data_IF_957826525820
#
_entry.id   IF_957826525820
#
_cell.length_a   1.000
_cell.length_b   1.000
_cell.length_c   1.000
_cell.angle_alpha   90.00
_cell.angle_beta   90.00
_cell.angle_gamma   90.00
#
_symmetry.space_group_name_H-M   'P 1'
#
loop_
_entity.id
_entity.type
_entity.pdbx_description
1 polymer ?
#
# COMPACT_ATOMS: atom_id res chain seq x y z
N UNK A 1 12.53 -53.63 -30.99
CA UNK A 1 12.65 -52.40 -30.35
C UNK A 1 12.12 -52.84 -29.32
N UNK A 2 12.27 -52.36 -27.89
CA UNK A 2 12.02 -53.19 -26.29
C UNK A 2 10.78 -51.66 -26.70
N UNK A 3 9.45 -51.62 -26.42
CA UNK A 3 8.61 -50.99 -26.00
C UNK A 3 8.62 -50.48 -24.66
N UNK A 4 8.89 -51.35 -24.24
CA UNK A 4 9.51 -51.08 -22.62
C UNK A 4 10.19 -50.03 -21.90
N UNK A 5 11.81 -50.17 -23.19
CA UNK A 5 12.70 -48.79 -22.98
C UNK A 5 11.93 -47.43 -23.50
N UNK A 6 10.79 -47.80 -24.15
CA UNK A 6 10.54 -46.02 -24.80
C UNK A 6 9.34 -45.30 -23.68
N UNK A 7 8.97 -45.98 -22.59
CA UNK A 7 7.85 -45.81 -21.99
C UNK A 7 8.66 -45.11 -20.44
N UNK A 8 9.40 -45.92 -20.31
CA UNK A 8 10.80 -45.61 -19.32
C UNK A 8 11.36 -44.13 -19.53
N UNK A 9 12.18 -43.98 -20.98
CA UNK A 9 12.51 -42.88 -21.39
C UNK A 9 11.40 -41.51 -21.65
N UNK A 10 9.83 -41.63 -21.96
CA UNK A 10 9.17 -40.81 -21.54
C UNK A 10 8.61 -40.34 -20.58
N UNK A 11 8.85 -41.14 -19.45
CA UNK A 11 8.64 -40.93 -17.89
C UNK A 11 9.78 -40.57 -17.61
N UNK A 12 10.57 -40.59 -17.82
CA UNK A 12 11.74 -39.98 -17.06
C UNK A 12 12.09 -38.44 -17.71
N UNK A 13 11.88 -37.93 -19.21
CA UNK A 13 11.32 -36.61 -19.57
C UNK A 13 10.35 -36.10 -18.99
N UNK A 14 9.15 -36.49 -18.62
CA UNK A 14 8.35 -35.86 -17.87
C UNK A 14 8.27 -35.82 -16.50
N UNK A 15 9.16 -36.77 -15.65
CA UNK A 15 9.44 -36.89 -14.55
C UNK A 15 10.40 -35.24 -14.14
N UNK A 16 11.73 -34.92 -14.94
CA UNK A 16 12.33 -33.85 -15.31
C UNK A 16 11.94 -32.68 -15.66
N UNK A 17 11.06 -32.85 -16.30
CA UNK A 17 9.90 -31.64 -17.03
C UNK A 17 9.08 -31.13 -15.45
N UNK A 18 8.80 -32.31 -14.66
CA UNK A 18 7.94 -31.59 -13.75
C UNK A 18 8.68 -31.18 -12.82
N UNK A 19 10.51 -32.00 -12.42
CA UNK A 19 11.27 -31.30 -11.42
C UNK A 19 11.85 -29.86 -11.62
N UNK A 20 12.06 -29.37 -12.90
CA UNK A 20 12.58 -28.62 -13.57
C UNK A 20 11.61 -26.85 -13.24
N UNK A 21 10.34 -27.62 -13.64
CA UNK A 21 8.89 -26.56 -13.29
C UNK A 21 8.77 -26.09 -11.70
N UNK A 22 8.88 -26.95 -10.92
CA UNK A 22 9.07 -26.29 -9.64
C UNK A 22 10.51 -26.15 -9.03
N UNK A 23 11.62 -26.06 -9.59
CA UNK A 23 12.69 -25.53 -8.73
C UNK A 23 12.27 -23.86 -9.52
N UNK A 24 12.12 -23.29 -11.00
CA UNK A 24 11.85 -22.47 -11.40
C UNK A 24 11.02 -21.54 -10.27
N UNK A 25 9.72 -22.16 -10.25
CA UNK A 25 8.80 -21.55 -9.25
C UNK A 25 9.47 -21.05 -8.21
N UNK A 26 9.69 -22.26 -7.15
CA UNK A 26 10.90 -21.59 -6.06
C UNK A 26 11.88 -20.68 -5.82
N UNK A 27 12.11 -20.62 -6.72
CA UNK A 27 13.62 -19.37 -7.44
C UNK A 27 12.95 -18.05 -7.44
N UNK A 28 11.78 -18.15 -7.93
CA UNK A 28 10.52 -17.07 -8.23
C UNK A 28 9.65 -16.11 -6.59
N UNK A 29 9.30 -17.19 -6.10
CA UNK A 29 8.80 -16.91 -5.09
C UNK A 29 9.98 -16.18 -4.06
N UNK A 30 10.98 -17.05 -3.49
CA UNK A 30 12.07 -16.02 -3.13
C UNK A 30 12.41 -14.46 -3.40
N UNK A 31 12.20 -14.49 -4.94
CA UNK A 31 12.38 -13.40 -5.33
C UNK A 31 11.61 -12.09 -4.96
N UNK A 32 10.02 -12.57 -5.29
CA UNK A 32 9.54 -11.43 -4.76
C UNK A 32 9.39 -11.38 -3.06
N UNK A 33 9.37 -12.36 -2.28
CA UNK A 33 9.53 -12.13 -0.63
C UNK A 33 10.90 -11.02 -0.84
N UNK A 34 11.90 -11.14 -1.33
CA UNK A 34 12.95 -10.17 -0.85
C UNK A 34 12.86 -8.79 -1.35
N UNK A 35 11.83 -8.73 -2.79
CA UNK A 35 11.91 -7.38 -3.14
C UNK A 35 11.06 -6.66 -1.99
N UNK A 36 9.71 -7.50 -1.71
CA UNK A 36 8.45 -7.29 -0.82
C UNK A 36 9.43 -6.38 0.40
N UNK A 37 10.53 -7.61 1.15
CA UNK A 37 10.89 -6.75 2.18
C UNK A 37 11.81 -5.58 2.39
N UNK A 38 12.50 -5.57 1.06
CA UNK A 38 13.28 -4.71 0.93
C UNK A 38 12.21 -2.88 0.59
N UNK A 39 11.38 -3.70 -0.02
CA UNK A 39 10.29 -2.18 0.13
C UNK A 39 9.99 -1.97 1.37
N UNK A 40 9.61 -2.77 2.00
CA UNK A 40 8.93 -2.76 3.56
C UNK A 40 9.87 -2.06 4.60
N UNK A 41 11.17 -2.77 4.57
CA UNK A 41 12.35 -1.97 5.31
C UNK A 41 12.52 -0.25 5.24
N UNK A 42 12.47 0.03 3.72
CA UNK A 42 12.00 1.12 3.34
C UNK A 42 10.92 2.33 3.67
N UNK A 43 9.42 1.49 3.70
CA UNK A 43 8.44 1.69 4.30
C UNK A 43 8.82 2.26 5.76
N UNK A 44 9.05 1.42 6.80
CA UNK A 44 9.64 1.54 8.16
C UNK A 44 10.51 2.61 8.17
N UNK A 45 11.63 2.76 7.44
CA UNK A 45 12.31 4.16 7.58
C UNK A 45 11.97 5.36 7.56
N UNK A 46 10.74 5.31 6.43
CA UNK A 46 10.36 6.84 6.28
C UNK A 46 9.01 6.66 7.63
N UNK A 47 8.17 6.13 7.87
CA UNK A 47 7.48 5.93 9.16
C UNK A 47 8.16 6.40 10.22
N UNK A 48 9.50 6.44 10.24
CA UNK A 48 10.28 6.76 11.65
C UNK A 48 10.53 8.45 11.38
N UNK A 49 10.81 8.73 9.75
CA UNK A 49 11.45 10.12 9.53
C UNK A 49 10.04 10.70 9.22
N UNK A 50 8.87 10.48 9.43
CA UNK A 50 7.43 11.10 9.19
C UNK A 50 7.04 10.94 10.53
N UNK A 51 7.75 10.15 11.73
CA UNK A 51 6.92 10.04 13.29
C UNK A 51 8.02 11.62 13.89
N UNK A 52 9.48 11.78 13.37
CA UNK A 52 10.36 12.73 13.77
C UNK A 52 9.49 14.17 13.58
N UNK A 53 9.48 14.16 11.99
CA UNK A 53 8.65 15.67 11.81
C UNK A 53 7.41 15.86 12.07
N UNK A 54 6.25 15.11 12.41
CA UNK A 54 5.16 15.19 13.29
C UNK A 54 5.65 15.87 14.75
N UNK A 55 6.38 15.31 15.93
CA UNK A 55 6.92 15.76 16.55
C UNK A 55 7.59 17.31 16.73
N UNK A 56 8.44 17.59 15.40
CA UNK A 56 8.72 19.27 15.71
C UNK A 56 7.63 20.18 14.76
N UNK A 57 6.88 19.49 14.45
CA UNK A 57 5.11 20.64 13.59
C UNK A 57 4.74 20.50 15.15
N UNK A 58 4.47 19.69 16.40
CA UNK A 58 3.88 20.03 17.73
C UNK A 58 4.74 20.68 18.24
N UNK A 59 6.21 21.13 17.99
CA UNK A 59 6.93 22.06 18.90
C UNK A 59 6.55 23.29 18.12
N UNK A 60 6.30 23.45 17.05
CA UNK A 60 6.73 25.07 16.56
C UNK A 60 5.01 25.45 16.65
N UNK A 61 4.10 24.34 16.98
CA UNK A 61 2.65 24.87 17.06
C UNK A 61 2.31 25.04 18.64
N UNK A 62 3.22 24.49 19.30
CA UNK A 62 3.28 25.23 20.96
C UNK A 62 4.14 26.66 20.80
N UNK A 63 5.19 26.51 20.13
CA UNK A 63 5.72 28.19 19.61
C UNK A 63 4.43 29.28 19.00
N UNK A 64 4.05 28.84 18.81
CA UNK A 64 2.41 29.82 17.79
C UNK A 64 1.55 30.09 18.90
N UNK A 65 1.35 28.74 19.76
CA UNK A 65 0.29 29.15 20.89
C UNK A 65 1.35 29.98 21.60
N UNK A 66 1.73 29.69 22.18
CA UNK A 66 2.86 30.80 23.54
C UNK A 66 2.86 32.46 22.83
N UNK A 67 3.28 32.14 21.48
CA UNK A 67 3.48 33.52 20.99
C UNK A 67 2.05 34.14 20.41
N UNK A 68 0.72 33.59 20.78
CA UNK A 68 -0.07 34.08 20.39
C UNK A 68 -0.67 34.61 21.76
N UNK A 69 -0.35 33.65 22.99
CA UNK A 69 -0.81 34.32 23.88
C UNK A 69 0.07 35.57 24.73
N UNK A 70 1.40 36.00 24.28
CA UNK A 70 2.11 37.26 24.67
C UNK A 70 1.20 38.31 24.04
N UNK A 71 1.61 39.67 24.70
CA UNK A 71 1.43 40.87 24.11
C UNK A 71 1.59 41.08 22.40
N UNK A 72 0.34 41.69 22.24
CA UNK A 72 0.01 41.52 20.10
C UNK A 72 1.57 42.62 19.98
N UNK A 73 2.35 42.46 19.59
CA UNK A 73 3.02 43.75 18.81
C UNK A 73 3.67 43.43 16.99
N UNK A 74 4.14 43.74 16.78
CA UNK A 74 4.87 43.48 15.23
C UNK A 74 5.73 42.52 15.32
N UNK A 75 6.64 42.70 16.19
CA UNK A 75 7.94 41.76 16.36
C UNK A 75 6.95 40.06 16.58
N UNK A 76 6.32 40.26 17.86
CA UNK A 76 5.26 39.33 17.95
C UNK A 76 4.53 38.33 16.61
N UNK A 77 4.11 39.22 15.88
CA UNK A 77 3.34 38.83 14.92
C UNK A 77 3.94 38.37 13.41
N UNK A 78 5.50 39.10 13.55
CA UNK A 78 6.52 38.35 12.50
C UNK A 78 6.91 37.18 13.14
N UNK A 79 7.09 36.98 14.30
CA UNK A 79 7.93 35.80 14.47
C UNK A 79 6.78 34.73 14.80
N UNK A 80 5.46 34.43 14.90
CA UNK A 80 4.30 33.99 14.57
C UNK A 80 4.47 33.31 13.34
N UNK A 81 4.06 34.45 11.98
CA UNK A 81 4.10 33.73 10.71
C UNK A 81 5.88 33.16 10.53
N UNK A 82 7.02 34.03 10.73
CA UNK A 82 7.74 32.99 10.62
C UNK A 82 7.87 31.65 10.96
N UNK A 83 7.30 31.15 12.18
CA UNK A 83 7.60 29.82 12.73
C UNK A 83 6.13 28.97 12.15
N UNK A 84 5.01 29.69 11.63
CA UNK A 84 3.75 29.05 10.62
C UNK A 84 4.72 28.88 9.32
N UNK A 85 5.30 29.24 8.50
CA UNK A 85 6.04 29.37 7.83
C UNK A 85 7.34 27.95 7.56
N UNK A 86 7.93 28.00 9.00
CA UNK A 86 8.69 26.44 9.29
C UNK A 86 7.55 25.59 9.41
N UNK A 87 6.88 25.50 10.06
CA UNK A 87 5.34 24.57 10.06
C UNK A 87 5.10 23.89 8.83
N UNK A 88 4.25 24.76 8.21
CA UNK A 88 4.36 24.75 6.53
C UNK A 88 5.17 23.92 6.00
N UNK A 89 6.47 24.81 5.69
CA UNK A 89 7.70 23.66 5.47
C UNK A 89 7.85 22.44 5.41
N UNK A 90 7.68 22.32 6.71
CA UNK A 90 7.60 20.36 7.51
C UNK A 90 6.24 20.21 7.33
N UNK A 91 5.33 20.42 7.30
CA UNK A 91 3.87 19.88 6.43
C UNK A 91 3.88 19.54 5.29
N UNK A 92 4.53 19.83 4.84
CA UNK A 92 4.86 19.61 3.36
C UNK A 92 5.97 18.61 2.91
N UNK A 93 7.22 18.82 3.56
CA UNK A 93 7.96 17.62 3.96
C UNK A 93 7.59 15.87 4.41
N UNK A 94 6.37 16.10 5.40
CA UNK A 94 5.95 15.23 5.77
C UNK A 94 4.95 14.35 5.21
N UNK A 95 4.21 15.28 3.79
CA UNK A 95 2.94 15.07 3.32
C UNK A 95 4.13 14.16 1.84
N UNK A 96 5.03 14.85 1.46
CA UNK A 96 6.00 14.15 0.84
C UNK A 96 6.13 12.85 1.02
N UNK A 97 7.16 12.77 2.03
CA UNK A 97 7.33 11.56 2.21
C UNK A 97 6.51 10.49 2.75
N UNK A 98 5.14 11.01 2.90
CA UNK A 98 3.60 10.23 3.16
C UNK A 98 3.55 9.90 1.48
N UNK A 99 3.48 10.60 0.68
CA UNK A 99 2.94 9.85 -0.61
C UNK A 99 4.34 8.93 -0.83
N UNK A 100 5.73 9.36 -0.82
CA UNK A 100 6.77 8.29 -0.86
C UNK A 100 6.51 6.99 -0.18
N UNK A 101 6.35 6.73 0.93
CA UNK A 101 6.02 5.60 1.40
C UNK A 101 4.44 4.84 0.83
N UNK A 102 3.20 5.69 0.23
CA UNK A 102 2.23 5.28 -0.19
C UNK A 102 2.96 4.24 -1.76
N UNK A 103 3.97 4.90 -2.16
CA UNK A 103 4.46 4.32 -3.41
C UNK A 103 5.33 3.24 -3.32
N UNK A 104 5.68 3.05 -2.52
CA UNK A 104 6.64 2.00 -1.90
C UNK A 104 5.67 1.04 -1.68
N UNK A 105 4.35 0.95 -0.74
CA UNK A 105 3.79 0.31 -0.15
C UNK A 105 2.89 -0.23 -1.87
N UNK A 106 2.45 0.26 -2.68
CA UNK A 106 1.61 0.20 -3.65
C UNK A 106 2.77 -0.50 -4.82
N UNK A 107 4.22 -0.32 -4.86
CA UNK A 107 5.11 -1.37 -5.73
C UNK A 107 5.16 -2.36 -4.65
N UNK A 108 4.76 -3.26 -3.49
CA UNK A 108 5.28 -4.22 -2.79
C UNK A 108 4.12 -4.70 -2.96
N UNK A 109 2.72 -3.89 -2.95
CA UNK A 109 1.55 -4.90 -3.13
C UNK A 109 0.90 -4.87 -4.58
N UNK A 110 1.50 -4.60 -6.24
CA UNK A 110 1.97 -5.26 -7.26
C UNK A 110 2.34 -5.87 -7.41
N UNK A 111 4.01 -6.29 -6.70
CA UNK A 111 4.31 -7.38 -6.74
C UNK A 111 4.10 -8.77 -5.76
N UNK A 112 3.36 -8.30 -4.74
CA UNK A 112 2.36 -9.31 -4.29
C UNK A 112 1.40 -10.00 -5.03
N UNK A 113 0.40 -9.08 -5.62
CA UNK A 113 -0.55 -9.20 -6.96
C UNK A 113 0.12 -9.92 -7.99
N UNK A 114 1.66 -9.75 -8.96
CA UNK A 114 2.02 -10.36 -9.76
C UNK A 114 2.56 -12.17 -8.74
N UNK A 115 3.23 -12.29 -8.47
CA UNK A 115 3.61 -13.46 -7.34
C UNK A 115 2.03 -14.38 -7.18
N UNK A 116 0.72 -13.39 -6.88
CA UNK A 116 -0.58 -14.77 -7.00
C UNK A 116 -0.56 -14.75 -8.00
N UNK A 117 -0.49 -14.19 -9.20
CA UNK A 117 -0.87 -14.41 -10.26
C UNK A 117 -0.42 -15.45 -10.85
N UNK A 118 0.72 -15.82 -10.55
CA UNK A 118 1.84 -16.75 -11.07
C UNK A 118 1.74 -18.24 -10.09
N UNK A 119 1.19 -17.85 -8.67
CA UNK A 119 0.52 -19.33 -8.03
C UNK A 119 -0.46 -19.81 -8.62
N UNK A 120 -1.47 -18.68 -8.90
CA UNK A 120 -2.65 -19.42 -9.65
C UNK A 120 -2.65 -19.93 -10.91
N UNK A 121 -1.66 -19.39 -11.80
CA UNK A 121 -1.65 -20.18 -12.85
C UNK A 121 -0.82 -21.50 -12.94
N UNK A 122 0.27 -21.40 -11.87
CA UNK A 122 0.64 -22.67 -11.24
C UNK A 122 -0.72 -23.67 -10.56
N UNK A 123 -1.52 -23.58 -9.97
CA UNK A 123 -2.65 -24.13 -9.40
C UNK A 123 -3.33 -24.43 -10.91
N UNK A 124 -3.72 -23.77 -11.61
CA UNK A 124 -4.48 -24.43 -12.91
C UNK A 124 -3.86 -25.19 -13.55
N UNK A 125 -2.02 -25.08 -13.71
CA UNK A 125 -1.95 -26.00 -14.55
C UNK A 125 -1.74 -27.36 -13.80
N UNK A 126 -1.62 -27.34 -12.50
CA UNK A 126 -1.45 -28.65 -11.81
C UNK A 126 -3.23 -29.44 -12.00
N UNK A 127 -4.04 -28.40 -12.12
CA UNK A 127 -5.36 -28.99 -12.11
C UNK A 127 -5.50 -29.33 -13.85
N UNK A 128 -4.84 -28.62 -14.49
CA UNK A 128 -5.17 -29.50 -15.93
C UNK A 128 -4.18 -30.68 -16.27
N UNK A 129 -3.28 -30.99 -15.57
CA UNK A 129 -2.72 -32.30 -15.12
C UNK A 129 -3.06 -33.45 -14.69
N UNK A 130 -3.82 -33.31 -13.59
CA UNK A 130 -4.88 -33.97 -12.95
C UNK A 130 -5.76 -34.17 -13.73
N UNK A 131 -6.64 -33.82 -14.67
CA UNK A 131 -7.81 -34.06 -15.62
C UNK A 131 -6.89 -34.60 -17.11
N UNK A 132 -5.86 -33.88 -17.24
CA UNK A 132 -5.24 -34.86 -18.45
C UNK A 132 -4.90 -36.62 -17.62
N UNK A 133 -4.43 -36.88 -16.30
CA UNK A 133 -4.44 -38.00 -15.83
C UNK A 133 -5.50 -38.78 -15.58
N UNK A 134 -6.96 -38.01 -15.40
CA UNK A 134 -7.94 -38.79 -15.38
C UNK A 134 -8.39 -39.48 -16.65
N UNK A 135 -8.52 -38.65 -17.54
CA UNK A 135 -9.14 -38.96 -19.09
C UNK A 135 -7.58 -40.11 -19.37
N UNK A 136 -6.74 -40.59 -18.73
CA UNK A 136 -5.67 -41.34 -19.60
C UNK A 136 -6.25 -43.00 -18.66
N UNK A 137 -6.48 -42.86 -17.45
CA UNK A 137 -6.97 -43.73 -16.44
C UNK A 137 -8.26 -43.87 -16.90
N UNK A 138 -9.51 -43.30 -17.18
CA UNK A 138 -10.53 -43.66 -17.76
C UNK A 138 -10.97 -44.59 -18.90
N UNK A 139 -9.89 -44.01 -19.76
CA UNK A 139 -9.79 -45.20 -20.69
C UNK A 139 -9.51 -46.58 -20.77
N UNK A 140 -8.88 -46.86 -19.46
CA UNK A 140 -8.64 -48.14 -19.13
C UNK A 140 -10.31 -48.89 -18.73
N UNK A 141 -11.08 -50.05 -19.00
CA UNK A 141 -11.90 -50.57 -18.75
C UNK A 141 -11.58 -51.02 -17.10
N UNK A 142 -12.38 -50.37 -16.29
CA UNK A 142 -11.97 -51.46 -14.71
C UNK A 142 -13.09 -52.56 -14.93
N UNK A 143 -13.75 -53.12 -15.67
CA UNK A 143 -13.91 -54.78 -15.92
C UNK A 143 -12.90 -55.46 -16.92
N UNK A 144 -12.43 -54.50 -17.26
CA UNK A 144 -11.01 -55.32 -18.23
C UNK A 144 -10.04 -55.58 -17.08
N UNK A 145 -9.38 -54.64 -16.34
CA UNK A 145 -8.33 -55.02 -15.00
C UNK A 145 -8.94 -56.23 -14.05
N UNK A 146 -9.82 -56.10 -13.74
CA UNK A 146 -10.45 -57.00 -12.82
C UNK A 146 -9.88 -58.37 -13.60
N UNK A 147 -10.70 -58.66 -14.86
CA UNK A 147 -10.85 -59.74 -15.52
C UNK A 147 -9.63 -60.34 -16.31
N UNK A 148 -8.85 -59.79 -16.72
CA UNK A 148 -7.44 -59.59 -17.93
C UNK A 148 -6.11 -59.84 -16.90
N UNK A 149 -6.21 -59.50 -15.63
CA UNK A 149 -4.79 -59.29 -14.77
C UNK A 149 -4.87 -60.02 -13.82
N UNK A 150 -4.18 -60.99 -13.19
CA UNK A 150 -4.17 -61.85 -11.64
C UNK A 150 -3.75 -60.96 -10.39
N UNK A 151 -3.46 -59.84 -10.17
CA UNK A 151 -3.43 -59.64 -9.50
C UNK A 151 -4.11 -58.23 -8.70
N UNK A 152 -4.91 -58.79 -7.51
CA UNK A 152 -5.73 -57.81 -6.66
C UNK A 152 -5.21 -56.29 -6.70
N UNK A 153 -3.55 -56.87 -6.23
CA UNK A 153 -2.84 -55.18 -5.73
C UNK A 153 -2.98 -54.57 -6.62
N UNK A 154 -3.27 -54.72 -8.21
CA UNK A 154 -3.02 -53.62 -9.48
C UNK A 154 -4.85 -52.80 -9.26
N UNK A 155 -5.75 -53.88 -8.89
CA UNK A 155 -6.46 -52.97 -8.32
C UNK A 155 -6.56 -52.25 -7.17
N UNK A 156 -6.11 -53.01 -6.20
CA UNK A 156 -5.90 -51.56 -4.65
C UNK A 156 -5.66 -50.33 -5.35
N UNK A 157 -4.08 -50.50 -5.65
CA UNK A 157 -3.11 -49.50 -6.34
C UNK A 157 -4.24 -48.71 -7.26
N UNK A 158 -4.92 -48.99 -8.29
CA UNK A 158 -5.75 -48.26 -9.11
C UNK A 158 -6.96 -47.27 -7.96
N UNK A 159 -7.33 -47.96 -7.11
CA UNK A 159 -8.32 -47.25 -5.97
C UNK A 159 -7.70 -46.05 -5.67
N UNK A 160 -5.97 -46.56 -4.65
CA UNK A 160 -5.41 -45.63 -4.14
C UNK A 160 -4.81 -44.52 -5.07
N UNK A 161 -4.49 -44.59 -5.92
CA UNK A 161 -4.46 -43.62 -7.00
C UNK A 161 -5.33 -42.61 -7.37
N UNK A 162 -6.43 -43.48 -7.51
CA UNK A 162 -7.73 -42.43 -7.85
C UNK A 162 -8.22 -41.69 -6.59
N UNK A 163 -7.99 -42.33 -5.65
CA UNK A 163 -8.52 -41.52 -4.46
C UNK A 163 -7.15 -40.36 -3.74
N UNK A 164 -6.00 -40.72 -4.52
CA UNK A 164 -4.90 -39.61 -4.28
C UNK A 164 -5.08 -38.44 -5.63
N UNK A 165 -5.68 -38.68 -6.41
CA UNK A 165 -6.26 -37.49 -7.89
C UNK A 165 -6.86 -36.85 -7.16
N UNK A 166 -8.25 -36.85 -6.81
CA UNK A 166 -9.37 -36.65 -6.04
C UNK A 166 -9.17 -35.39 -4.79
N UNK A 167 -7.98 -35.78 -4.04
CA UNK A 167 -7.47 -35.22 -2.79
C UNK A 167 -6.58 -34.18 -3.75
N UNK A 168 -5.72 -34.83 -4.82
CA UNK A 168 -4.81 -33.79 -4.81
C UNK A 168 -5.69 -32.35 -5.77
N UNK A 169 -6.74 -32.40 -7.14
CA UNK A 169 -7.93 -31.94 -7.39
C UNK A 169 -8.28 -30.94 -6.33
N UNK A 170 -9.27 -31.47 -5.49
CA UNK A 170 -9.76 -30.85 -4.24
C UNK A 170 -8.89 -29.96 -3.47
N UNK A 171 -7.77 -30.24 -3.24
CA UNK A 171 -6.70 -29.68 -2.60
C UNK A 171 -6.07 -28.23 -3.00
N UNK A 172 -6.08 -27.99 -5.01
CA UNK A 172 -5.38 -27.73 -5.73
C UNK A 172 -6.59 -26.27 -6.02
N UNK A 173 -7.60 -27.05 -6.36
CA UNK A 173 -8.77 -26.33 -6.27
C UNK A 173 -9.63 -25.69 -4.62
N UNK A 174 -8.96 -25.23 -3.95
CA UNK A 174 -9.14 -25.01 -2.79
C UNK A 174 -8.24 -23.75 -2.55
N UNK A 175 -7.04 -24.00 -2.68
CA UNK A 175 -5.50 -23.51 -2.80
C UNK A 175 -6.33 -22.61 -4.03
N UNK A 176 -6.82 -22.53 -5.50
CA UNK A 176 -6.89 -21.42 -6.27
C UNK A 176 -8.21 -20.96 -5.90
N UNK A 177 -9.13 -21.03 -5.07
CA UNK A 177 -10.13 -20.32 -5.04
C UNK A 177 -9.84 -18.86 -3.93
N UNK A 178 -8.98 -19.54 -2.93
CA UNK A 178 -8.09 -18.72 -2.22
C UNK A 178 -7.20 -17.43 -2.56
N UNK A 179 -6.24 -18.15 -3.41
CA UNK A 179 -5.30 -16.87 -4.45
C UNK A 179 -6.30 -15.95 -4.95
N UNK A 180 -7.44 -16.51 -5.56
CA UNK A 180 -8.28 -15.65 -6.16
C UNK A 180 -9.11 -14.74 -5.56
N UNK A 181 -9.65 -15.08 -4.25
CA UNK A 181 -10.37 -14.43 -3.31
C UNK A 181 -9.14 -12.82 -2.57
N UNK A 182 -7.78 -13.42 -2.38
CA UNK A 182 -6.80 -12.68 -1.82
C UNK A 182 -6.10 -11.77 -2.77
N UNK A 183 -6.25 -12.17 -4.40
CA UNK A 183 -5.70 -11.58 -5.24
C UNK A 183 -6.94 -10.49 -5.67
N UNK A 184 -8.18 -10.61 -5.50
CA UNK A 184 -8.94 -9.64 -5.58
C UNK A 184 -9.21 -8.75 -4.42
N UNK A 185 -8.84 -9.01 -3.13
CA UNK A 185 -8.75 -8.41 -2.37
C UNK A 185 -7.47 -7.26 -2.45
N UNK A 186 -6.45 -7.89 -2.61
CA UNK A 186 -4.86 -6.85 -3.48
C UNK A 186 -4.82 -5.80 -3.92
N UNK A 187 -6.19 -6.54 -5.35
CA UNK A 187 -6.69 -5.17 -6.48
C UNK A 187 -7.60 -4.12 -6.00
N UNK A 188 -8.27 -4.50 -5.14
CA UNK A 188 -9.08 -3.16 -4.50
C UNK A 188 -8.47 -2.51 -3.51
N UNK A 189 -7.44 -3.23 -2.74
CA UNK A 189 -6.37 -2.34 -1.80
C UNK A 189 -5.34 -1.56 -3.00
N UNK A 190 -5.07 -2.02 -3.79
CA UNK A 190 -3.95 -1.39 -5.19
C UNK A 190 -4.70 0.03 -5.13
N UNK A 191 -6.33 -0.01 -5.72
CA UNK A 191 -7.30 0.83 -6.13
C UNK A 191 -7.33 1.72 -5.41
N UNK A 192 -7.47 1.29 -3.74
CA UNK A 192 -7.63 2.42 -2.75
C UNK A 192 -6.39 3.27 -2.70
N UNK A 193 -5.30 2.56 -2.47
CA UNK A 193 -3.88 3.24 -2.37
C UNK A 193 -3.79 4.40 -3.91
N UNK A 194 -4.06 4.19 -4.64
CA UNK A 194 -4.08 5.02 -5.81
C UNK A 194 -4.35 6.10 -5.58
N UNK A 195 -6.12 6.38 -5.36
CA UNK A 195 -6.95 6.80 -4.93
C UNK A 195 -6.26 7.85 -3.85
N UNK A 196 -5.99 7.21 -3.03
CA UNK A 196 -5.08 7.97 -1.80
C UNK A 196 -3.86 8.98 -2.52
N UNK A 197 -3.04 8.01 -3.03
CA UNK A 197 -2.07 9.00 -3.82
C UNK A 197 -2.08 10.03 -4.64
N UNK A 198 -3.28 10.09 -5.46
CA UNK A 198 -4.02 11.56 -6.12
C UNK A 198 -4.31 12.15 -5.30
N UNK A 199 -5.67 11.90 -4.40
CA UNK A 199 -5.66 12.93 -3.41
C UNK A 199 -4.37 13.60 -2.84
N UNK A 200 -3.49 13.10 -2.16
CA UNK A 200 -2.51 13.68 -1.07
C UNK A 200 -1.68 13.87 -1.96
N UNK A 201 -1.38 14.23 -3.28
CA UNK A 201 -0.29 14.46 -4.28
C UNK A 201 -1.59 16.10 -4.33
N UNK A 202 -2.83 15.79 -5.14
CA UNK A 202 -3.88 17.36 -5.36
C UNK A 202 -3.36 17.82 -3.59
N UNK A 203 -3.28 17.69 -2.68
CA UNK A 203 -3.64 18.34 -1.33
C UNK A 203 -1.77 18.84 -1.13
N UNK A 204 -1.38 17.95 -1.49
CA UNK A 204 0.35 18.78 -0.92
C UNK A 204 0.49 19.70 -2.16
N UNK A 205 0.13 19.98 -3.32
CA UNK A 205 0.08 20.94 -4.19
C UNK A 205 -0.43 22.26 -3.60
N UNK A 206 -1.48 22.22 -3.04
CA UNK A 206 -2.69 23.05 -2.22
C UNK A 206 -1.34 23.86 -1.56
N UNK A 207 -1.21 22.78 -0.37
CA UNK A 207 -0.07 23.44 1.18
C UNK A 207 1.15 24.09 0.27
N UNK A 208 1.21 23.86 -1.15
CA UNK A 208 2.89 24.27 -1.48
C UNK A 208 2.07 25.81 -1.76
N UNK A 209 1.35 25.98 -2.51
CA UNK A 209 0.61 27.48 -2.80
C UNK A 209 0.26 28.28 -1.48
N UNK A 210 0.04 27.34 -0.82
CA UNK A 210 -0.82 28.51 0.98
C UNK A 210 0.59 28.55 1.04
N UNK A 211 1.94 28.09 1.27
CA UNK A 211 3.32 28.69 2.04
C UNK A 211 3.82 29.81 0.87
N UNK A 212 3.41 29.79 0.12
CA UNK A 212 4.54 30.81 -0.86
C UNK A 212 3.32 32.62 -0.79
N UNK A 213 2.13 31.64 -0.81
CA UNK A 213 0.80 32.93 -0.04
C UNK A 213 1.71 33.61 1.28
N UNK A 214 1.52 32.86 2.37
CA UNK A 214 2.71 33.26 3.43
C UNK A 214 4.09 33.84 3.47
N UNK A 215 4.72 33.46 2.51
CA UNK A 215 6.22 34.01 2.28
C UNK A 215 5.64 35.28 1.67
N UNK A 216 5.13 35.74 1.03
CA UNK A 216 4.34 36.71 0.59
C UNK A 216 3.89 37.43 1.40
N UNK A 217 2.89 37.11 2.12
CA UNK A 217 2.72 38.10 3.54
C UNK A 217 3.57 38.34 4.30
N UNK A 218 4.24 38.16 4.75
CA UNK A 218 5.43 38.02 5.41
C UNK A 218 6.17 39.27 4.93
N UNK A 219 6.41 38.83 3.66
CA UNK A 219 7.51 39.81 2.97
C UNK A 219 6.83 41.27 2.97
N UNK A 220 5.73 41.46 2.76
CA UNK A 220 4.69 42.16 2.51
C UNK A 220 4.70 43.10 4.03
N UNK A 221 4.65 42.28 5.00
CA UNK A 221 4.53 43.04 6.53
C UNK A 221 5.38 43.60 6.83
N UNK A 222 6.97 43.11 6.73
CA UNK A 222 8.15 42.98 6.76
C UNK A 222 8.44 44.69 5.83
N UNK A 223 8.00 44.68 5.08
CA UNK A 223 8.16 45.99 4.17
C UNK A 223 7.42 46.97 4.48
N UNK A 224 6.16 46.73 4.87
CA UNK A 224 5.06 48.13 5.31
C UNK A 224 5.24 48.93 6.60
N UNK A 225 5.97 47.35 7.46
CA UNK A 225 5.94 48.01 9.29
C UNK A 225 7.43 48.20 9.51
N UNK A 226 8.42 48.07 8.60
CA UNK A 226 9.44 48.56 9.02
C UNK A 226 9.83 50.16 9.68
N UNK A 227 9.92 50.18 10.88
CA UNK A 227 9.97 50.96 12.20
C UNK A 227 8.56 52.01 12.25
N UNK A 228 7.46 50.79 12.56
CA UNK A 228 5.92 51.59 12.56
C UNK A 228 5.63 50.96 13.72
N UNK A 229 6.35 50.47 14.45
CA UNK A 229 5.54 49.65 16.17
C UNK A 229 4.33 50.39 16.56
N UNK A 230 4.41 51.76 16.60
CA UNK A 230 3.80 52.00 17.14
C UNK A 230 2.11 52.30 16.37
N UNK A 231 2.51 53.11 15.11
CA UNK A 231 1.15 52.90 13.96
C UNK A 231 0.54 51.25 13.96
N UNK A 232 1.25 50.13 14.30
CA UNK A 232 0.38 48.90 14.27
C UNK A 232 0.01 48.60 15.63
N UNK A 233 0.25 49.01 16.53
CA UNK A 233 -0.61 49.09 17.91
C UNK A 233 -1.33 49.55 17.80
N UNK A 234 -1.16 50.91 17.68
CA UNK A 234 -2.27 51.89 17.31
C UNK A 234 -3.87 51.42 16.60
N UNK A 235 -3.41 51.02 15.33
CA UNK A 235 -4.09 50.40 14.29
C UNK A 235 -4.94 48.86 14.64
N UNK A 236 -3.61 48.09 15.68
CA UNK A 236 -4.81 46.89 16.29
C UNK A 236 -5.54 47.59 17.37
N UNK A 237 -5.01 48.49 18.45
CA UNK A 237 -6.36 48.75 19.33
C UNK A 237 -8.02 49.38 18.67
N UNK A 238 -7.68 49.87 17.36
CA UNK A 238 -8.66 50.93 16.87
C UNK A 238 -9.32 49.61 16.69
N UNK A 239 -9.01 48.65 15.97
CA UNK A 239 -9.34 47.24 15.38
C UNK A 239 -10.13 46.93 16.64
N UNK A 240 -9.63 46.15 17.58
CA UNK A 240 -10.47 45.42 19.08
C UNK A 240 -11.25 46.64 19.35
N UNK A 241 -11.58 47.89 19.43
CA UNK A 241 -11.91 48.87 19.91
C UNK A 241 -13.56 48.27 18.59
N UNK A 242 -13.07 48.43 17.80
CA UNK A 242 -14.22 48.79 16.52
C UNK A 242 -15.06 47.25 16.63
N UNK A 243 -14.47 46.13 17.00
CA UNK A 243 -14.91 44.96 17.10
C UNK A 243 -15.29 44.72 18.41
N UNK A 244 -15.10 45.29 19.43
CA UNK A 244 -15.97 44.96 20.77
C UNK A 244 -17.32 46.11 20.51
N UNK A 245 -16.93 47.75 20.03
CA UNK A 245 -18.24 48.64 19.43
C UNK A 245 -19.48 47.44 18.67
N UNK A 246 -19.07 46.82 17.81
CA UNK A 246 -19.40 45.47 16.77
C UNK A 246 -20.61 44.88 17.50
N UNK A 247 -19.70 44.11 18.48
CA UNK A 247 -20.24 43.21 19.47
C UNK A 247 -21.42 44.16 20.40
N UNK A 248 -21.08 44.83 21.47
CA UNK A 248 -22.07 45.31 21.99
C UNK A 248 -23.45 45.68 21.37
N UNK A 249 -23.37 46.32 20.02
CA UNK A 249 -24.34 46.73 19.23
C UNK A 249 -25.30 45.58 18.68
N UNK A 250 -24.34 44.47 18.43
CA UNK A 250 -25.32 43.20 18.29
C UNK A 250 -25.96 42.83 19.81
N UNK A 251 -25.11 42.51 20.58
CA UNK A 251 -26.07 42.45 21.95
C UNK A 251 -26.86 43.11 22.78
N UNK A 252 -27.22 44.40 22.18
CA UNK A 252 -28.02 45.70 22.09
C UNK A 252 -29.10 45.22 21.10
N UNK A 253 -28.98 44.89 20.04
CA UNK A 253 -30.07 44.74 19.21
C UNK A 253 -30.43 43.21 19.80
N UNK A 254 -29.91 42.12 19.62
CA UNK A 254 -30.54 40.79 20.38
C UNK A 254 -31.25 41.27 21.74
N UNK A 255 -31.57 42.24 22.88
CA UNK A 255 -32.25 42.20 23.53
C UNK A 255 -33.13 43.32 23.76
N UNK A 256 -33.34 44.09 22.14
CA UNK A 256 -34.72 44.99 22.07
C UNK A 256 -35.27 43.45 21.46
#
# INVERSE_FOLDING_TARGET
>A
MNKNGLFLKIFIVLFISFFVSQNTFAESSIYYENQINKLNGQVDFLDSEIAENLSKQKEYQNIISQKTEERVSLENQKKIIETEILKTELEIKTSEKKIEKNNLEIDALDLEIEQKEQDIESQKNKIVEFIRLIDRNDKRNLLEVVFLDNSFSEFFDHIKHTEAIELGIKNSLEIYKKDKDELRSASLTLKTKNKELEVNTYNLTAQKEDLESRKTELAVLIETTKNKEEEYQNMVQLAIAERKKTEEELARLERE
#
